data_IF_600046994057
#
_entry.id   IF_600046994057
#
_cell.length_a   1.000
_cell.length_b   1.000
_cell.length_c   1.000
_cell.angle_alpha   90.00
_cell.angle_beta   90.00
_cell.angle_gamma   90.00
#
_symmetry.space_group_name_H-M   'P 1'
#
loop_
_entity.id
_entity.type
_entity.pdbx_description
1 polymer ?
#
# COMPACT_ATOMS: atom_id res chain seq x y z
N UNK A 1 -15.73 -20.39 22.60
CA UNK A 1 -14.07 -19.65 23.22
C UNK A 1 -13.70 -18.49 22.51
N UNK A 2 -13.84 -17.33 23.33
CA UNK A 2 -13.38 -15.92 23.07
C UNK A 2 -12.02 -15.89 22.81
N UNK A 3 -11.72 -15.09 22.04
CA UNK A 3 -9.99 -15.10 21.94
C UNK A 3 -9.39 -13.14 22.49
N UNK A 4 -8.38 -13.73 23.28
CA UNK A 4 -7.97 -12.41 24.01
C UNK A 4 -7.14 -11.47 22.64
N UNK A 5 -7.73 -9.90 23.05
CA UNK A 5 -6.63 -9.52 22.11
C UNK A 5 -5.79 -8.51 23.10
N UNK A 6 -4.86 -8.49 23.20
CA UNK A 6 -3.72 -7.87 24.02
C UNK A 6 -3.54 -6.42 23.59
N UNK A 7 -3.54 -5.08 23.88
CA UNK A 7 -3.51 -3.99 23.87
C UNK A 7 -2.20 -3.42 24.52
N UNK A 8 -0.78 -3.25 24.44
CA UNK A 8 0.06 -2.31 25.22
C UNK A 8 0.00 -1.01 24.64
N UNK A 9 -0.72 0.05 25.73
CA UNK A 9 -0.87 1.32 25.73
C UNK A 9 0.35 1.81 26.63
N UNK A 10 1.42 2.62 26.83
CA UNK A 10 2.67 2.82 27.20
C UNK A 10 1.98 4.45 27.33
N UNK A 11 1.67 5.08 28.31
CA UNK A 11 1.50 6.12 28.95
C UNK A 11 2.56 6.62 29.62
N UNK A 12 3.35 7.89 29.20
CA UNK A 12 4.61 8.32 29.58
C UNK A 12 4.03 10.45 30.11
N UNK A 13 3.62 10.09 31.45
CA UNK A 13 2.93 10.86 32.05
C UNK A 13 4.40 12.31 32.34
N UNK A 14 3.86 13.44 31.81
CA UNK A 14 5.11 14.33 31.97
C UNK A 14 4.23 15.32 33.26
N UNK A 15 5.05 14.68 34.54
CA UNK A 15 4.88 15.83 36.17
C UNK A 15 5.40 17.17 35.88
N UNK A 16 4.93 18.18 35.29
CA UNK A 16 5.20 19.76 35.61
C UNK A 16 5.78 19.92 37.42
N UNK A 17 7.02 20.06 37.53
CA UNK A 17 7.18 20.94 38.29
C UNK A 17 7.67 22.70 38.45
N UNK A 18 6.70 23.03 38.84
CA UNK A 18 6.22 24.62 39.25
C UNK A 18 8.10 24.88 40.35
N UNK A 19 8.72 25.36 40.00
CA UNK A 19 9.56 25.89 41.15
C UNK A 19 9.57 27.67 41.19
N UNK A 20 9.17 28.39 42.43
CA UNK A 20 9.71 29.18 42.96
C UNK A 20 10.91 30.69 42.97
N UNK A 21 10.48 31.39 41.47
CA UNK A 21 11.91 32.42 41.64
C UNK A 21 12.12 32.90 42.95
N UNK A 22 13.49 32.69 44.02
CA UNK A 22 13.66 33.58 44.45
C UNK A 22 14.57 35.04 43.94
N UNK A 23 14.38 36.06 43.54
CA UNK A 23 15.74 36.92 43.69
C UNK A 23 16.62 37.11 43.87
N UNK A 24 17.47 36.78 43.98
CA UNK A 24 18.95 36.90 44.79
C UNK A 24 19.70 38.07 43.66
N UNK A 25 19.59 39.24 43.96
CA UNK A 25 20.90 40.46 42.82
C UNK A 25 22.37 39.75 43.01
N UNK A 26 22.46 39.74 42.29
CA UNK A 26 24.54 39.20 42.14
C UNK A 26 24.79 40.33 41.49
N UNK A 27 25.69 40.58 42.26
CA UNK A 27 27.01 42.32 42.05
C UNK A 27 27.54 41.55 40.72
N UNK A 28 27.70 42.11 39.83
CA UNK A 28 28.39 42.05 38.76
C UNK A 28 30.23 42.16 39.15
N UNK A 29 31.15 41.22 39.90
CA UNK A 29 32.46 40.93 39.12
C UNK A 29 33.04 40.65 38.19
N UNK A 30 33.24 41.67 37.23
CA UNK A 30 33.87 41.50 36.26
C UNK A 30 35.64 40.93 36.43
N UNK A 31 35.31 39.61 36.44
CA UNK A 31 36.87 38.64 36.04
C UNK A 31 36.58 38.71 34.49
N UNK A 32 37.97 38.94 33.82
CA UNK A 32 38.14 39.40 32.37
C UNK A 32 38.10 37.56 32.11
N UNK A 33 37.13 36.90 31.64
CA UNK A 33 37.31 35.39 30.51
C UNK A 33 37.73 35.72 29.63
N UNK A 34 39.49 35.36 29.98
CA UNK A 34 40.28 35.27 28.75
C UNK A 34 39.42 34.12 28.07
N UNK A 35 38.79 34.38 26.88
CA UNK A 35 38.17 33.20 26.16
C UNK A 35 39.59 32.61 25.44
N UNK A 36 40.21 31.88 26.09
CA UNK A 36 41.09 30.58 25.57
C UNK A 36 40.12 30.14 24.23
N UNK A 37 40.61 30.23 23.21
CA UNK A 37 40.15 30.02 21.44
C UNK A 37 40.80 29.01 21.52
N UNK A 38 40.63 27.64 22.51
CA UNK A 38 41.53 26.48 21.55
C UNK A 38 41.01 25.98 20.77
N UNK A 39 41.51 25.86 19.56
CA UNK A 39 41.57 25.07 18.75
C UNK A 39 40.55 23.78 18.73
N UNK A 40 39.50 23.66 18.11
CA UNK A 40 38.67 21.96 17.94
C UNK A 40 39.65 21.31 18.35
N UNK A 41 39.77 20.63 19.26
CA UNK A 41 40.79 19.49 19.62
C UNK A 41 40.67 18.07 18.21
N UNK A 42 41.48 17.70 17.45
CA UNK A 42 41.23 16.63 16.93
C UNK A 42 40.53 15.78 16.65
N UNK A 43 40.11 15.03 17.70
CA UNK A 43 39.59 13.84 17.99
C UNK A 43 37.75 14.71 18.45
N UNK A 44 37.56 15.74 18.76
CA UNK A 44 36.04 16.14 18.71
C UNK A 44 35.75 16.99 17.15
N UNK A 45 36.46 17.23 16.72
CA UNK A 45 36.06 17.46 14.68
C UNK A 45 35.78 16.00 14.26
N UNK A 46 36.64 15.43 14.82
CA UNK A 46 36.44 13.65 14.15
C UNK A 46 35.17 12.91 14.62
N UNK A 47 34.48 13.29 15.66
CA UNK A 47 32.98 13.00 16.51
C UNK A 47 32.28 13.57 15.42
N UNK A 48 32.35 14.98 15.57
CA UNK A 48 31.23 15.27 15.00
C UNK A 48 31.06 15.37 13.27
N UNK A 49 32.23 14.68 12.96
CA UNK A 49 32.33 14.30 11.04
C UNK A 49 31.76 12.79 11.32
N UNK A 50 31.60 11.77 12.47
CA UNK A 50 31.11 10.62 12.25
C UNK A 50 29.93 10.67 12.78
N UNK A 51 29.46 11.37 13.34
CA UNK A 51 27.58 11.95 14.02
C UNK A 51 27.32 12.48 12.47
N UNK A 52 27.62 13.54 12.21
CA UNK A 52 27.21 13.95 10.25
C UNK A 52 26.77 12.75 9.53
N UNK A 53 27.78 12.03 9.29
CA UNK A 53 27.71 10.94 8.43
C UNK A 53 26.94 9.35 9.12
N UNK A 54 26.78 9.24 10.33
CA UNK A 54 25.70 8.21 10.93
C UNK A 54 24.18 9.35 10.51
N UNK A 55 23.87 10.40 10.54
CA UNK A 55 22.72 11.06 10.47
C UNK A 55 22.64 10.77 8.89
N UNK A 56 23.55 11.03 7.96
CA UNK A 56 23.26 10.95 6.42
C UNK A 56 23.10 9.25 6.27
N UNK A 57 23.61 8.19 6.61
CA UNK A 57 23.24 7.02 6.70
C UNK A 57 21.79 6.40 7.15
N UNK A 58 21.47 7.28 8.02
CA UNK A 58 19.90 7.07 8.58
C UNK A 58 19.42 7.65 7.53
N UNK A 59 19.03 8.89 6.94
CA UNK A 59 18.44 9.36 6.02
C UNK A 59 18.52 8.79 4.85
N UNK A 60 19.55 8.19 4.58
CA UNK A 60 19.83 7.14 2.83
C UNK A 60 18.84 6.10 3.06
N UNK A 61 18.71 5.21 4.06
CA UNK A 61 18.45 3.91 4.63
C UNK A 61 16.61 4.48 3.96
N UNK A 62 16.24 5.43 5.02
CA UNK A 62 14.91 5.75 5.21
C UNK A 62 14.60 6.35 3.76
N UNK A 63 15.36 6.81 3.13
CA UNK A 63 14.95 6.88 1.67
C UNK A 63 14.88 5.89 0.97
N UNK A 64 15.74 4.99 0.48
CA UNK A 64 15.57 4.09 0.06
C UNK A 64 14.65 2.64 0.41
N UNK A 65 14.46 2.37 1.67
CA UNK A 65 13.36 2.03 1.94
C UNK A 65 11.84 2.67 1.49
N UNK A 66 11.52 3.94 1.29
CA UNK A 66 10.60 4.53 0.96
C UNK A 66 10.80 4.73 -0.91
N UNK A 67 11.64 4.36 -1.32
CA UNK A 67 11.67 4.45 -2.72
C UNK A 67 11.32 2.94 -3.15
N UNK A 68 11.80 1.88 -2.48
CA UNK A 68 11.28 0.58 -2.81
C UNK A 68 10.36 0.14 -2.40
N UNK A 69 9.06 0.93 -1.35
CA UNK A 69 7.76 0.53 -1.75
C UNK A 69 7.27 1.07 -2.26
N UNK A 70 7.59 2.68 -2.99
CA UNK A 70 6.80 3.19 -4.27
C UNK A 70 7.47 2.00 -5.46
N UNK A 71 8.39 1.73 -5.41
CA UNK A 71 9.10 0.56 -6.66
C UNK A 71 7.68 -0.62 -6.54
N UNK A 72 7.44 -1.29 -5.34
CA UNK A 72 6.85 -2.09 -5.26
C UNK A 72 5.34 -2.15 -5.71
N UNK A 73 5.18 -1.15 -4.88
CA UNK A 73 3.50 -0.02 -5.04
C UNK A 73 3.23 -0.09 -6.87
N UNK A 74 4.04 0.55 -7.69
CA UNK A 74 4.13 0.93 -8.69
C UNK A 74 4.18 -0.30 -10.28
N UNK A 75 4.93 -1.22 -9.21
CA UNK A 75 4.96 -2.31 -10.22
C UNK A 75 3.68 -3.39 -9.87
N UNK A 76 3.48 -3.34 -8.92
CA UNK A 76 1.81 -4.15 -8.36
C UNK A 76 1.12 -3.74 -9.10
N UNK A 77 1.00 -2.50 -9.45
CA UNK A 77 -0.35 -1.61 -9.92
C UNK A 77 -0.57 -1.57 -11.44
N UNK A 78 0.98 -1.47 -11.91
CA UNK A 78 1.17 -1.66 -13.54
C UNK A 78 -0.02 -2.54 -13.96
N UNK A 79 -0.53 -2.28 -15.03
CA UNK A 79 -1.38 -2.92 -15.98
C UNK A 79 -2.44 -3.86 -15.74
N UNK A 80 -3.13 -3.22 -13.83
CA UNK A 80 -3.79 -3.96 -13.02
C UNK A 80 -5.31 -4.20 -13.80
N UNK A 81 -5.89 -3.33 -15.19
CA UNK A 81 -7.05 -3.52 -15.36
C UNK A 81 -6.95 -4.29 -16.71
N UNK A 82 -7.55 -5.14 -16.95
CA UNK A 82 -7.84 -5.63 -18.56
C UNK A 82 -8.84 -6.10 -18.88
N UNK A 83 -9.38 -5.24 -20.27
CA UNK A 83 -10.76 -5.69 -20.97
C UNK A 83 -10.83 -6.98 -21.66
N UNK A 84 -11.71 -7.89 -21.52
CA UNK A 84 -11.97 -9.18 -22.26
C UNK A 84 -13.20 -9.14 -23.23
N UNK A 85 -12.97 -8.89 -24.58
CA UNK A 85 -14.11 -9.06 -25.23
C UNK A 85 -15.23 -10.14 -25.32
N UNK A 86 -16.28 -9.67 -25.50
CA UNK A 86 -17.61 -11.36 -25.59
C UNK A 86 -17.76 -10.82 -26.99
N UNK A 87 -18.32 -12.41 -27.91
CA UNK A 87 -19.30 -12.24 -29.20
C UNK A 87 -20.58 -11.49 -29.00
N UNK A 88 -20.72 -10.68 -27.65
CA UNK A 88 -21.75 -9.77 -27.85
C UNK A 88 -20.88 -8.60 -27.59
N UNK A 89 -20.76 -7.47 -28.85
CA UNK A 89 -19.92 -6.52 -29.37
C UNK A 89 -20.16 -5.18 -28.13
N UNK A 90 -21.09 -5.40 -27.18
CA UNK A 90 -22.08 -4.39 -26.17
C UNK A 90 -21.16 -4.17 -24.90
N UNK A 91 -20.78 -5.84 -24.78
CA UNK A 91 -20.57 -6.33 -23.92
C UNK A 91 -18.76 -6.67 -23.56
N UNK A 92 -18.37 -6.43 -22.79
CA UNK A 92 -16.88 -6.53 -22.04
C UNK A 92 -17.09 -6.80 -20.42
N UNK A 93 -16.17 -7.78 -20.31
CA UNK A 93 -15.50 -7.99 -19.18
C UNK A 93 -14.06 -7.20 -18.71
N UNK A 94 -14.27 -6.46 -17.59
CA UNK A 94 -13.30 -5.78 -17.00
C UNK A 94 -12.67 -6.87 -16.02
N UNK A 95 -10.94 -7.56 -16.26
CA UNK A 95 -10.76 -8.19 -14.72
C UNK A 95 -9.52 -7.69 -14.20
N UNK A 96 -9.90 -7.22 -13.18
CA UNK A 96 -8.87 -6.52 -12.16
C UNK A 96 -7.97 -7.97 -12.23
N UNK A 97 -6.92 -7.95 -12.48
CA UNK A 97 -5.56 -8.92 -12.67
C UNK A 97 -4.63 -9.16 -11.64
N UNK A 98 -5.11 -8.20 -10.24
CA UNK A 98 -4.56 -8.41 -9.30
C UNK A 98 -5.10 -9.24 -8.39
N UNK A 99 -6.18 -9.02 -8.22
CA UNK A 99 -7.33 -9.58 -7.12
C UNK A 99 -8.50 -10.79 -7.63
N UNK A 100 -8.57 -10.80 -9.21
CA UNK A 100 -9.57 -11.66 -9.57
C UNK A 100 -10.98 -11.26 -9.68
N UNK A 101 -10.83 -9.90 -9.28
CA UNK A 101 -12.50 -8.94 -9.39
C UNK A 101 -12.88 -8.92 -10.79
N UNK A 102 -14.55 -9.11 -11.07
CA UNK A 102 -14.52 -9.07 -12.14
C UNK A 102 -16.09 -8.32 -12.42
N UNK A 103 -15.87 -7.32 -13.44
CA UNK A 103 -17.44 -6.46 -13.86
C UNK A 103 -17.33 -6.63 -15.28
N UNK A 104 -18.87 -7.03 -15.35
CA UNK A 104 -19.21 -6.53 -16.53
C UNK A 104 -19.61 -5.18 -16.76
N UNK A 105 -18.46 -4.38 -18.21
CA UNK A 105 -18.91 -3.11 -18.60
C UNK A 105 -19.81 -3.32 -20.10
N UNK A 106 -20.49 -2.69 -20.06
CA UNK A 106 -21.69 -2.61 -21.08
C UNK A 106 -21.57 -0.78 -22.23
N UNK A 107 -21.75 -0.81 -23.49
CA UNK A 107 -21.26 0.35 -23.61
C UNK A 107 -22.61 0.23 -25.07
N UNK A 108 -22.69 1.48 -25.11
CA UNK A 108 -23.84 2.42 -25.78
C UNK A 108 -23.58 3.20 -26.95
N UNK A 109 -24.47 3.80 -27.62
CA UNK A 109 -24.55 5.05 -28.47
C UNK A 109 -25.10 5.96 -27.64
N UNK A 110 -26.21 5.18 -26.60
CA UNK A 110 -27.26 6.32 -25.58
C UNK A 110 -26.72 5.84 -24.23
N UNK A 111 -26.42 7.05 -23.66
CA UNK A 111 -25.69 7.29 -22.96
C UNK A 111 -26.25 6.50 -21.25
N UNK A 112 -27.86 6.25 -21.56
CA UNK A 112 -28.61 5.64 -20.38
C UNK A 112 -28.39 4.61 -20.60
N UNK A 113 -27.69 4.17 -21.26
CA UNK A 113 -27.40 1.92 -21.55
C UNK A 113 -25.93 1.55 -21.39
N UNK A 114 -25.14 2.38 -20.75
CA UNK A 114 -23.64 2.42 -20.35
C UNK A 114 -23.59 2.60 -18.88
N UNK A 115 -22.77 1.17 -18.68
CA UNK A 115 -22.50 1.44 -17.37
C UNK A 115 -21.68 -0.55 -17.04
N UNK A 116 -21.06 -0.20 -15.70
CA UNK A 116 -20.75 -1.32 -15.41
C UNK A 116 -21.58 -2.39 -14.03
N UNK A 117 -21.03 -3.31 -14.21
CA UNK A 117 -21.88 -4.36 -12.91
C UNK A 117 -21.06 -5.49 -12.45
N UNK A 118 -20.54 -5.13 -11.05
CA UNK A 118 -19.61 -6.56 -10.32
C UNK A 118 -20.50 -7.75 -11.08
N UNK A 119 -20.16 -8.55 -11.44
CA UNK A 119 -19.88 -10.43 -11.32
C UNK A 119 -19.55 -10.81 -9.97
N UNK A 120 -18.05 -10.16 -9.21
CA UNK A 120 -17.64 -10.53 -7.75
C UNK A 120 -16.95 -9.38 -7.40
N UNK A 121 -17.37 -9.73 -5.93
CA UNK A 121 -16.27 -8.76 -5.45
C UNK A 121 -15.30 -8.95 -4.47
N UNK A 122 -15.14 -10.44 -4.80
CA UNK A 122 -14.64 -11.20 -3.69
C UNK A 122 -12.92 -11.04 -4.35
N UNK A 123 -11.68 -11.12 -3.05
CA UNK A 123 -10.54 -10.80 -3.89
C UNK A 123 -9.68 -12.14 -3.88
N UNK A 124 -9.72 -13.09 -4.72
CA UNK A 124 -9.14 -14.19 -4.74
C UNK A 124 -7.44 -14.10 -4.13
N UNK A 125 -6.61 -12.78 -4.28
CA UNK A 125 -5.33 -12.80 -3.69
C UNK A 125 -4.98 -13.90 -2.49
N UNK A 126 -5.89 -13.44 -2.10
CA UNK A 126 -5.74 -14.09 -0.62
C UNK A 126 -4.47 -13.50 0.31
N UNK A 127 -4.22 -12.17 0.23
CA UNK A 127 -3.46 -11.16 0.71
C UNK A 127 -1.69 -11.74 0.62
N UNK A 128 -1.61 -12.76 -0.63
CA UNK A 128 -0.41 -13.71 -1.38
C UNK A 128 0.12 -12.70 -2.36
N UNK A 129 -0.53 -11.73 -2.72
CA UNK A 129 0.20 -10.59 -3.40
C UNK A 129 1.08 -10.34 -4.60
N UNK A 130 0.26 -11.15 -5.40
CA UNK A 130 0.83 -11.92 -6.95
C UNK A 130 1.53 -10.52 -7.71
N UNK A 131 0.94 -9.04 -7.30
CA UNK A 131 1.09 -8.06 -8.62
C UNK A 131 0.11 -8.35 -9.23
N UNK A 132 -0.24 -7.11 -10.07
CA UNK A 132 -0.73 -7.10 -11.35
C UNK A 132 -0.38 -8.14 -12.15
N UNK A 133 -1.07 -8.98 -13.34
CA UNK A 133 -0.89 -9.76 -13.88
C UNK A 133 -1.42 -11.63 -13.64
N UNK A 134 -1.94 -11.36 -12.27
CA UNK A 134 -1.97 -12.74 -11.64
C UNK A 134 -2.65 -13.79 -12.16
N UNK A 135 -4.51 -12.94 -12.07
CA UNK A 135 -5.22 -13.84 -12.61
C UNK A 135 -5.51 -13.00 -14.27
N UNK A 136 -6.13 -14.25 -14.95
CA UNK A 136 -6.29 -14.18 -16.56
C UNK A 136 -7.77 -15.33 -16.89
N UNK A 137 -8.51 -14.55 -17.70
CA UNK A 137 -9.88 -14.50 -18.40
C UNK A 137 -9.43 -15.58 -19.52
N UNK A 138 -10.10 -16.52 -19.71
CA UNK A 138 -10.00 -17.59 -20.91
C UNK A 138 -11.66 -17.73 -21.03
N UNK A 139 -11.65 -17.44 -22.90
CA UNK A 139 -12.97 -17.61 -22.87
C UNK A 139 -13.48 -18.70 -23.25
N UNK A 140 -14.56 -19.92 -23.18
CA UNK A 140 -15.01 -20.75 -23.77
C UNK A 140 -15.74 -20.62 -25.35
N UNK A 141 -16.51 -21.71 -25.45
CA UNK A 141 -17.26 -21.42 -27.00
C UNK A 141 -18.69 -21.13 -26.74
N UNK A 142 -19.15 -21.05 -25.21
CA UNK A 142 -20.30 -20.37 -24.78
C UNK A 142 -20.16 -18.59 -24.32
N UNK A 143 -20.34 -17.99 -25.26
CA UNK A 143 -20.42 -16.60 -25.04
C UNK A 143 -20.15 -15.67 -23.34
N UNK A 144 -21.41 -16.91 -22.21
CA UNK A 144 -21.50 -16.40 -21.33
C UNK A 144 -20.66 -16.61 -20.62
N UNK A 145 -19.58 -17.83 -20.74
CA UNK A 145 -19.18 -18.33 -19.85
C UNK A 145 -17.28 -18.07 -20.18
N UNK A 146 -16.66 -18.14 -19.09
CA UNK A 146 -15.34 -17.60 -19.04
C UNK A 146 -14.14 -18.83 -17.89
N UNK A 147 -13.47 -19.05 -17.71
CA UNK A 147 -12.54 -19.73 -17.04
C UNK A 147 -11.49 -18.89 -16.75
N UNK A 148 -12.17 -18.44 -15.07
CA UNK A 148 -10.74 -17.29 -14.52
C UNK A 148 -9.93 -18.20 -13.86
N UNK A 149 -8.64 -18.12 -14.40
CA UNK A 149 -7.54 -18.66 -13.58
C UNK A 149 -5.95 -17.91 -12.70
N UNK A 150 -5.90 -18.38 -11.73
CA UNK A 150 -4.50 -17.49 -11.13
C UNK A 150 -3.83 -18.27 -11.74
N UNK A 151 -2.76 -17.86 -12.34
CA UNK A 151 -1.69 -18.05 -12.84
C UNK A 151 -0.43 -18.23 -11.79
N UNK A 152 -0.49 -18.21 -10.35
CA UNK A 152 0.52 -18.36 -9.74
C UNK A 152 0.45 -19.63 -8.88
N UNK A 153 -0.91 -20.11 -8.39
CA UNK A 153 -0.93 -21.29 -7.68
C UNK A 153 -1.67 -22.17 -8.60
N UNK A 154 -2.92 -21.60 -9.93
CA UNK A 154 -3.07 -22.74 -10.84
C UNK A 154 -4.46 -22.93 -10.62
N UNK A 155 -5.25 -22.42 -9.45
CA UNK A 155 -6.37 -22.27 -8.64
C UNK A 155 -7.74 -22.02 -10.33
N UNK A 156 -8.37 -22.27 -10.49
CA UNK A 156 -9.42 -22.00 -11.53
C UNK A 156 -11.01 -22.04 -10.69
N UNK A 157 -11.64 -20.63 -11.63
CA UNK A 157 -13.54 -20.58 -11.20
C UNK A 157 -13.47 -20.71 -12.72
N UNK A 158 -15.07 -21.10 -12.79
CA UNK A 158 -15.66 -21.03 -13.95
C UNK A 158 -16.80 -19.62 -13.51
N UNK A 159 -16.68 -19.16 -14.48
CA UNK A 159 -17.64 -17.84 -14.50
C UNK A 159 -18.57 -17.12 -15.36
N UNK A 160 -19.50 -16.83 -15.24
CA UNK A 160 -20.82 -16.62 -16.07
C UNK A 160 -21.19 -14.77 -15.87
N UNK A 161 -21.39 -14.61 -17.33
CA UNK A 161 -21.89 -12.83 -17.13
C UNK A 161 -23.23 -12.84 -18.04
N UNK A 162 -24.40 -11.74 -17.19
CA UNK A 162 -25.58 -11.90 -17.76
C UNK A 162 -26.06 -10.65 -17.67
N UNK A 163 -27.39 -10.31 -18.12
CA UNK A 163 -28.14 -9.67 -18.03
C UNK A 163 -28.89 -9.42 -16.52
N UNK A 164 -29.58 -10.25 -16.11
CA UNK A 164 -29.92 -10.64 -14.43
C UNK A 164 -29.04 -11.12 -13.68
N UNK A 165 -29.20 -10.63 -12.21
CA UNK A 165 -28.33 -10.53 -10.99
C UNK A 165 -27.69 -12.47 -10.65
N UNK A 166 -28.80 -13.36 -11.01
CA UNK A 166 -29.12 -14.60 -11.13
C UNK A 166 -28.01 -15.34 -12.19
N UNK A 167 -27.92 -14.97 -13.67
CA UNK A 167 -26.84 -15.11 -14.85
C UNK A 167 -25.56 -14.57 -14.48
N UNK A 168 -25.27 -13.89 -13.34
CA UNK A 168 -23.56 -13.43 -12.72
C UNK A 168 -23.27 -13.90 -11.78
N UNK A 169 -22.14 -15.03 -11.70
CA UNK A 169 -22.34 -16.09 -10.79
C UNK A 169 -20.45 -16.22 -11.17
N UNK A 170 -19.68 -16.70 -9.95
CA UNK A 170 -18.41 -17.42 -10.04
C UNK A 170 -18.46 -18.69 -9.33
N UNK A 171 -18.00 -19.64 -9.56
CA UNK A 171 -17.09 -20.50 -8.87
C UNK A 171 -16.18 -21.42 -8.66
N UNK A 172 -15.71 -21.86 -7.91
CA UNK A 172 -14.46 -22.38 -7.74
C UNK A 172 -14.30 -23.63 -8.40
N UNK A 173 -13.74 -24.33 -9.39
CA UNK A 173 -13.23 -25.65 -9.76
C UNK A 173 -12.23 -26.23 -9.36
N UNK A 174 -12.50 -27.60 -8.71
CA UNK A 174 -11.74 -28.30 -7.83
C UNK A 174 -11.26 -29.80 -8.70
#
# INVERSE_FOLDING_TARGET
>A
MKKFVLFILISLSCTVYAQKKSTATVKQVNVPVKVATSKPNKTDSLLVKMDSLLTQMEYLMRVNNTLLEQLDINSSLKGRFKLYQTENIYTFLQLDTKTGRIEQLQWSLDDDKEGSITINDNDFSYGIGHGSGSFELYPTHNMYQFILIDKTDGRKWHVQWGMTKKSRWIRRIY
#
